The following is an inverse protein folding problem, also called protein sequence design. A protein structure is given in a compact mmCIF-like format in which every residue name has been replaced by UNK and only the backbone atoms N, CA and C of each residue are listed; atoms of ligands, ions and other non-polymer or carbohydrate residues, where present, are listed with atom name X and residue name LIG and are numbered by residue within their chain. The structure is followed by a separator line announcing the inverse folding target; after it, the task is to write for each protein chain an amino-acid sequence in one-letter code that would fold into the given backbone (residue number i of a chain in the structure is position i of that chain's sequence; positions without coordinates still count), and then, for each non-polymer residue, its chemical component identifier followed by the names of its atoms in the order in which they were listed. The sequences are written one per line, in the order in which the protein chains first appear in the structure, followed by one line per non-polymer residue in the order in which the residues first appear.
data_IF_691830963798
#
_entry.id   IF_691830963798
#
_cell.length_a   1.000
_cell.length_b   1.000
_cell.length_c   1.000
_cell.angle_alpha   90.00
_cell.angle_beta   90.00
_cell.angle_gamma   90.00
#
_symmetry.space_group_name_H-M   'P 1'
#
loop_
_entity.id
_entity.type
_entity.pdbx_description
1 polymer ?
#
# COMPACT_ATOMS: atom_id res chain seq x y z
N UNK A 1 0.25 -4.18 -12.53
CA UNK A 1 0.44 -3.39 -11.62
C UNK A 1 -0.49 -3.45 -10.90
N UNK A 2 0.13 -3.12 -9.18
CA UNK A 2 -0.31 -3.47 -7.58
C UNK A 2 -0.95 -1.70 -7.35
N UNK A 3 -2.43 -1.47 -7.32
CA UNK A 3 -2.82 -0.57 -7.05
C UNK A 3 -3.24 -0.41 -5.41
N UNK A 4 -2.21 0.17 -4.53
CA UNK A 4 -3.11 0.23 -3.37
C UNK A 4 -3.97 1.75 -2.82
N UNK A 5 -4.98 1.46 -1.86
CA UNK A 5 -5.54 2.96 -2.04
C UNK A 5 -5.32 2.56 0.20
N UNK A 6 -4.86 3.54 0.40
CA UNK A 6 -4.72 4.20 2.22
C UNK A 6 -6.42 4.73 2.63
N UNK A 7 -7.14 3.55 3.02
CA UNK A 7 -8.44 4.55 3.81
C UNK A 7 -8.34 5.18 4.39
N UNK A 8 -6.80 5.45 5.49
CA UNK A 8 -6.70 6.71 6.37
C UNK A 8 -6.49 8.02 5.88
N UNK A 9 -5.32 7.83 5.10
CA UNK A 9 -5.35 9.60 4.39
C UNK A 9 -5.85 9.57 2.66
N UNK A 10 -6.50 8.17 2.03
CA UNK A 10 -7.00 8.52 1.06
C UNK A 10 -5.70 8.66 -0.23
N UNK A 11 -4.88 8.27 0.35
CA UNK A 11 -3.52 8.14 -0.80
C UNK A 11 -3.88 6.97 -1.33
N UNK A 12 -3.45 6.75 -2.81
CA UNK A 12 -3.16 6.00 -3.88
C UNK A 12 -1.74 5.34 -4.26
N UNK A 13 -1.42 4.53 -4.21
CA UNK A 13 -0.08 3.91 -4.55
C UNK A 13 0.06 2.78 -6.01
N UNK A 14 0.04 3.68 -6.90
CA UNK A 14 0.45 2.30 -8.11
C UNK A 14 2.30 1.78 -7.97
N UNK A 15 2.22 1.00 -7.93
CA UNK A 15 3.30 0.03 -8.52
C UNK A 15 3.60 -1.14 -9.40
N UNK A 16 4.33 -1.41 -9.68
CA UNK A 16 4.44 -2.54 -10.68
C UNK A 16 5.44 -3.52 -9.89
N UNK A 17 6.02 -3.33 -8.35
CA UNK A 17 6.20 -4.37 -8.17
C UNK A 17 6.85 -4.29 -6.88
N UNK A 18 7.20 -5.11 -6.12
CA UNK A 18 7.48 -4.89 -4.65
C UNK A 18 8.45 -4.11 -3.78
N UNK A 19 9.01 -3.23 -4.24
CA UNK A 19 9.69 -2.01 -3.61
C UNK A 19 9.32 -0.66 -4.10
N UNK A 20 8.42 -0.27 -2.92
CA UNK A 20 7.98 1.29 -3.12
C UNK A 20 7.92 1.65 -1.54
N UNK A 21 8.75 2.91 -1.61
CA UNK A 21 9.13 3.28 -0.54
C UNK A 21 7.56 3.44 0.42
N UNK A 22 6.74 4.39 -0.15
CA UNK A 22 5.09 4.66 0.71
C UNK A 22 4.67 3.50 1.21
N UNK A 23 4.93 2.25 0.17
CA UNK A 23 4.21 1.21 0.40
C UNK A 23 5.49 0.17 1.71
N UNK A 24 6.22 0.52 2.02
CA UNK A 24 6.75 0.08 3.28
C UNK A 24 6.73 0.95 4.27
N UNK A 25 6.11 2.20 4.24
CA UNK A 25 5.91 3.29 4.87
C UNK A 25 4.88 2.39 5.81
N UNK A 26 3.94 2.29 4.74
CA UNK A 26 2.13 2.01 5.28
C UNK A 26 2.46 0.56 5.97
N UNK A 27 3.19 -0.20 5.40
CA UNK A 27 3.62 -2.06 6.33
C UNK A 27 4.22 -2.06 7.52
N UNK A 28 4.69 -0.76 8.18
CA UNK A 28 5.82 -0.23 9.04
C UNK A 28 4.63 0.59 9.91
N UNK A 29 3.93 1.67 9.79
CA UNK A 29 2.82 2.08 10.75
C UNK A 29 1.37 0.94 10.54
N UNK A 30 0.89 0.29 9.77
CA UNK A 30 -0.64 0.03 9.62
C UNK A 30 -0.29 -1.76 10.13
N UNK A 31 0.89 -2.26 9.25
CA UNK A 31 1.07 -3.46 9.00
C UNK A 31 0.92 -4.25 7.99
N UNK A 32 1.95 -5.43 7.21
CA UNK A 32 2.24 -6.06 6.06
C UNK A 32 0.59 -6.46 6.03
N UNK A 33 0.10 -7.06 6.38
CA UNK A 33 -0.75 -7.78 6.16
C UNK A 33 -2.58 -6.75 6.07
N UNK A 34 -2.36 -5.42 6.26
CA UNK A 34 -3.20 -4.67 6.57
C UNK A 34 -3.30 -3.96 5.06
N UNK A 35 -1.95 -3.80 4.51
CA UNK A 35 -1.60 -2.82 3.65
C UNK A 35 -1.97 -4.03 2.45
N UNK A 36 -1.73 -5.22 2.67
CA UNK A 36 -1.73 -5.96 1.56
C UNK A 36 -3.56 -6.44 1.20
N UNK A 37 -4.23 -6.11 2.47
CA UNK A 37 -5.78 -6.27 1.87
C UNK A 37 -6.30 -4.70 1.62
N UNK A 38 -5.22 -3.87 1.12
CA UNK A 38 -5.67 -2.31 0.25
C UNK A 38 -5.53 -2.12 -1.18
N UNK A 39 -5.29 -3.61 -1.49
CA UNK A 39 -4.72 -3.66 -2.91
C UNK A 39 -6.30 -4.16 -3.46
N UNK A 40 -6.03 -2.51 -4.80
CA UNK A 40 -7.55 -2.72 -5.03
C UNK A 40 -7.31 -3.54 -6.44
N UNK A 41 -6.76 -3.55 -7.07
CA UNK A 41 -5.72 -3.89 -8.68
C UNK A 41 -4.65 -4.40 -8.66
#
# INVERSE_FOLDING_TARGET
MKVYKNPHTGEIVETKGGNHKTLKEWKSEHGSATVESWLIR
#
